data_IF_536196416824
#
_entry.id   IF_536196416824
#
_cell.length_a   1.000
_cell.length_b   1.000
_cell.length_c   1.000
_cell.angle_alpha   90.00
_cell.angle_beta   90.00
_cell.angle_gamma   90.00
#
_symmetry.space_group_name_H-M   'P 1'
#
loop_
_entity.id
_entity.type
_entity.pdbx_description
1 polymer ?
#
# COMPACT_ATOMS: atom_id res chain seq x y z
N UNK A 1 -42.36 33.56 16.20
CA UNK A 1 -42.01 32.50 14.63
C UNK A 1 -40.50 32.93 14.27
N UNK A 2 -39.99 33.85 14.13
CA UNK A 2 -38.98 34.51 14.38
C UNK A 2 -37.25 33.88 15.40
N UNK A 3 -37.65 33.49 16.56
CA UNK A 3 -36.78 33.25 17.32
C UNK A 3 -36.87 31.31 17.09
N UNK A 4 -37.54 31.07 16.79
CA UNK A 4 -37.29 29.61 16.18
C UNK A 4 -36.09 29.24 14.98
N UNK A 5 -36.54 30.28 13.89
CA UNK A 5 -35.41 29.78 12.81
C UNK A 5 -34.20 29.87 13.03
N UNK A 6 -34.09 31.72 14.01
CA UNK A 6 -32.65 31.35 14.30
C UNK A 6 -31.98 30.36 15.20
N UNK A 7 -32.84 29.93 15.94
CA UNK A 7 -32.52 28.50 16.62
C UNK A 7 -31.91 27.68 15.66
N UNK A 8 -32.46 27.44 14.65
CA UNK A 8 -32.56 26.32 13.45
C UNK A 8 -31.63 26.67 12.74
N UNK A 9 -31.02 27.86 12.34
CA UNK A 9 -29.88 28.24 11.59
C UNK A 9 -28.53 27.97 12.09
N UNK A 10 -28.44 28.20 14.03
CA UNK A 10 -27.50 28.12 14.79
C UNK A 10 -27.10 26.46 14.57
N UNK A 11 -27.99 25.74 14.58
CA UNK A 11 -28.06 24.11 14.51
C UNK A 11 -28.01 23.85 13.94
N UNK A 12 -27.77 24.38 12.38
CA UNK A 12 -27.22 23.47 11.12
C UNK A 12 -25.74 24.22 10.90
N UNK A 13 -25.66 25.39 11.56
CA UNK A 13 -24.23 26.14 11.50
C UNK A 13 -23.24 25.29 12.16
N UNK A 14 -23.65 24.91 13.48
CA UNK A 14 -22.96 23.97 14.57
C UNK A 14 -22.76 22.76 13.91
N UNK A 15 -23.66 22.12 13.18
CA UNK A 15 -23.56 20.98 12.56
C UNK A 15 -22.52 20.88 11.44
N UNK A 16 -22.42 21.96 10.26
CA UNK A 16 -21.61 22.10 9.63
C UNK A 16 -20.46 22.16 10.00
N UNK A 17 -19.96 23.16 10.89
CA UNK A 17 -18.70 23.35 11.64
C UNK A 17 -18.22 21.85 12.22
N UNK A 18 -18.94 21.14 13.17
CA UNK A 18 -18.81 19.89 13.77
C UNK A 18 -18.24 18.98 12.19
N UNK A 19 -18.85 19.20 11.17
CA UNK A 19 -18.51 18.04 9.94
C UNK A 19 -17.08 18.69 10.11
N UNK A 20 -16.15 19.63 10.18
CA UNK A 20 -15.03 20.61 9.63
C UNK A 20 -13.61 19.89 9.97
N UNK A 21 -14.49 19.06 11.51
CA UNK A 21 -12.63 18.48 12.32
C UNK A 21 -12.83 17.31 12.00
N UNK A 22 -13.68 16.39 11.18
CA UNK A 22 -13.77 15.20 10.87
C UNK A 22 -12.78 15.06 9.31
N UNK A 23 -13.11 15.96 9.03
CA UNK A 23 -12.26 15.85 7.18
C UNK A 23 -10.78 16.05 7.16
N UNK A 24 -9.81 16.17 8.48
CA UNK A 24 -8.69 16.54 8.88
C UNK A 24 -8.05 15.14 8.67
N UNK A 25 -7.97 14.53 7.73
CA UNK A 25 -7.99 12.93 7.42
C UNK A 25 -5.95 13.23 7.86
N UNK A 26 -5.41 12.84 8.72
CA UNK A 26 -4.27 12.29 9.09
C UNK A 26 -3.20 12.20 7.65
N UNK A 27 -2.41 13.02 6.86
CA UNK A 27 -1.55 12.34 6.16
C UNK A 27 -0.39 11.26 6.69
N UNK A 28 -0.52 10.21 6.58
CA UNK A 28 0.33 8.94 7.02
C UNK A 28 1.25 9.55 6.35
N UNK A 29 2.68 10.18 7.10
CA UNK A 29 4.28 10.55 6.09
C UNK A 29 4.88 9.67 5.95
N UNK A 30 4.14 8.48 5.65
CA UNK A 30 5.30 7.27 5.65
C UNK A 30 4.44 6.21 3.93
N UNK A 31 3.59 7.10 3.42
CA UNK A 31 3.23 6.42 1.98
C UNK A 31 3.90 7.73 0.86
N UNK A 32 5.31 7.63 1.10
CA UNK A 32 6.40 8.83 -0.29
C UNK A 32 6.49 7.13 -1.32
N UNK A 33 5.83 7.05 -2.05
CA UNK A 33 6.31 6.49 -2.95
C UNK A 33 7.59 7.30 -4.03
N UNK A 34 8.39 7.26 -3.55
CA UNK A 34 9.45 7.67 -4.43
C UNK A 34 10.12 6.82 -5.77
N UNK A 35 9.54 6.69 -6.52
CA UNK A 35 9.66 6.02 -7.85
C UNK A 35 10.78 7.04 -8.22
N UNK A 36 11.69 6.30 -8.44
CA UNK A 36 13.29 7.42 -9.08
C UNK A 36 13.21 6.82 -10.33
N UNK A 37 13.07 7.52 -11.69
CA UNK A 37 13.13 6.07 -13.03
C UNK A 37 14.82 7.05 -13.04
N UNK A 38 15.91 5.70 -12.88
CA UNK A 38 16.88 5.42 -13.21
C UNK A 38 17.18 4.12 -14.57
N UNK A 39 18.08 4.97 -14.93
CA UNK A 39 19.12 4.05 -15.97
C UNK A 39 19.70 2.81 -15.89
N UNK A 40 19.22 2.53 -14.53
CA UNK A 40 19.79 1.30 -14.22
C UNK A 40 18.75 0.46 -13.14
N UNK A 41 18.93 -0.48 -12.60
CA UNK A 41 18.17 -1.17 -11.55
C UNK A 41 17.86 -0.47 -10.69
N UNK A 42 17.06 -0.01 -9.63
CA UNK A 42 16.60 0.76 -8.13
C UNK A 42 17.99 0.19 -7.32
N UNK A 43 17.57 0.90 -6.23
CA UNK A 43 18.55 0.39 -4.65
C UNK A 43 17.68 -1.01 -4.03
N UNK A 44 18.84 -2.19 -4.13
CA UNK A 44 18.53 -2.92 -3.85
C UNK A 44 17.83 -4.36 -4.85
N UNK A 45 18.57 -3.68 -6.13
CA UNK A 45 17.97 -4.58 -7.06
C UNK A 45 19.23 -4.71 -8.47
N UNK A 46 19.20 -5.82 -9.05
CA UNK A 46 20.69 -6.25 -10.21
C UNK A 46 20.06 -6.47 -11.50
N UNK A 47 19.97 -6.04 -12.87
CA UNK A 47 19.45 -6.97 -13.53
C UNK A 47 19.66 -8.46 -14.01
N UNK A 48 18.80 -8.84 -14.19
CA UNK A 48 18.16 -10.43 -14.00
C UNK A 48 18.40 -10.38 -15.93
N UNK A 49 19.02 -11.72 -16.73
CA UNK A 49 18.67 -12.30 -17.84
C UNK A 49 17.71 -13.49 -17.65
N UNK A 50 17.24 -14.11 -16.50
CA UNK A 50 16.75 -15.34 -16.78
C UNK A 50 15.87 -15.21 -15.40
N UNK A 51 15.48 -14.24 -14.92
CA UNK A 51 14.41 -14.07 -13.68
C UNK A 51 13.99 -14.90 -13.55
N UNK A 52 13.13 -15.66 -12.09
CA UNK A 52 12.25 -15.99 -11.63
C UNK A 52 10.43 -15.69 -12.44
N UNK A 53 9.67 -16.63 -12.90
CA UNK A 53 8.31 -16.25 -13.12
C UNK A 53 7.89 -16.27 -11.48
N UNK A 54 8.29 -16.35 -10.41
CA UNK A 54 7.62 -16.55 -9.21
C UNK A 54 8.07 -15.69 -8.01
N UNK A 55 8.73 -14.46 -8.42
CA UNK A 55 9.47 -13.21 -7.20
C UNK A 55 8.53 -13.74 -5.88
N UNK A 56 9.57 -13.74 -4.71
CA UNK A 56 9.12 -13.23 -3.33
C UNK A 56 8.98 -12.03 -2.98
N UNK A 57 7.55 -11.59 -2.90
CA UNK A 57 7.18 -10.41 -2.41
C UNK A 57 6.83 -10.05 -0.80
N UNK A 58 6.44 -9.27 -0.46
CA UNK A 58 5.97 -8.59 1.00
C UNK A 58 5.15 -9.23 1.31
N UNK A 59 3.66 -9.58 0.33
CA UNK A 59 2.40 -10.04 0.16
C UNK A 59 2.81 -11.92 0.57
N UNK A 60 3.53 -12.29 -0.28
CA UNK A 60 3.67 -13.37 -0.76
C UNK A 60 4.84 -14.88 0.24
N UNK A 61 5.64 -13.80 0.80
CA UNK A 61 7.21 -14.31 1.16
C UNK A 61 7.04 -15.55 2.29
N UNK A 62 5.82 -15.62 3.02
CA UNK A 62 4.70 -16.67 3.73
C UNK A 62 4.47 -18.10 3.24
N UNK A 63 4.30 -17.61 1.90
CA UNK A 63 4.02 -19.03 1.19
C UNK A 63 5.27 -19.21 0.78
N UNK A 64 5.24 -21.14 0.79
CA UNK A 64 6.39 -21.72 0.47
C UNK A 64 6.24 -22.00 -1.19
N UNK A 65 7.55 -22.09 -1.47
CA UNK A 65 7.61 -21.82 -3.31
C UNK A 65 6.51 -23.31 -3.55
N UNK A 66 6.55 -23.96 -2.73
CA UNK A 66 6.11 -25.73 -3.39
C UNK A 66 4.82 -25.57 -4.41
N UNK A 67 5.21 -26.21 -5.43
CA UNK A 67 3.74 -26.55 -5.93
C UNK A 67 3.74 -26.19 -7.65
N UNK A 68 3.30 -24.50 -7.40
CA UNK A 68 2.49 -24.22 -8.94
C UNK A 68 3.54 -23.55 -9.99
N UNK A 69 5.22 -23.20 -9.44
CA UNK A 69 6.13 -22.30 -9.70
C UNK A 69 6.44 -22.99 -10.96
N UNK A 70 6.30 -22.57 -11.95
CA UNK A 70 6.59 -22.97 -13.39
C UNK A 70 8.36 -22.70 -13.56
N UNK A 71 9.14 -23.52 -13.52
CA UNK A 71 10.18 -23.45 -13.23
C UNK A 71 11.21 -22.89 -14.82
N UNK A 72 10.60 -22.34 -15.68
CA UNK A 72 11.06 -21.22 -16.43
C UNK A 72 11.60 -19.71 -16.01
N UNK A 73 12.47 -18.83 -16.92
CA UNK A 73 12.63 -18.06 -16.45
C UNK A 73 11.57 -16.98 -17.06
N UNK A 74 11.68 -16.18 -16.80
CA UNK A 74 10.59 -14.57 -17.07
C UNK A 74 11.43 -13.84 -18.06
N UNK A 75 10.84 -12.46 -18.36
CA UNK A 75 11.69 -11.99 -19.62
C UNK A 75 12.55 -11.05 -19.26
N UNK A 76 13.78 -10.90 -19.22
CA UNK A 76 14.73 -9.96 -18.57
C UNK A 76 14.13 -8.94 -18.03
N UNK A 77 14.34 -8.79 -16.30
CA UNK A 77 14.15 -7.52 -15.71
C UNK A 77 15.07 -7.00 -14.31
N UNK A 78 14.86 -5.97 -13.83
CA UNK A 78 15.69 -6.02 -12.79
C UNK A 78 14.82 -7.05 -11.37
N UNK A 79 15.13 -7.67 -10.81
CA UNK A 79 15.17 -8.54 -9.49
C UNK A 79 15.68 -8.28 -8.38
N UNK A 80 15.25 -7.88 -6.94
CA UNK A 80 15.68 -7.32 -5.73
C UNK A 80 16.96 -8.59 -5.69
N UNK A 81 17.73 -8.22 -4.62
CA UNK A 81 18.71 -8.72 -4.06
C UNK A 81 18.86 -9.61 -3.35
N UNK A 82 19.69 -10.43 -2.70
CA UNK A 82 19.06 -11.71 -1.45
C UNK A 82 19.02 -10.77 -0.46
N UNK A 83 17.96 -11.32 0.22
CA UNK A 83 17.17 -10.92 1.32
C UNK A 83 16.64 -9.38 1.29
N UNK A 84 16.76 -9.04 -0.07
CA UNK A 84 15.29 -8.36 -0.17
C UNK A 84 13.95 -9.07 -0.90
N UNK A 85 12.85 -8.34 -0.84
CA UNK A 85 11.87 -8.90 -1.11
C UNK A 85 11.04 -7.08 -2.01
N UNK A 86 10.30 -7.61 -3.01
CA UNK A 86 9.23 -6.73 -3.89
C UNK A 86 8.47 -5.84 -2.52
N UNK A 87 8.03 -4.83 -2.23
CA UNK A 87 6.93 -4.18 -1.61
C UNK A 87 5.78 -4.35 -3.02
N UNK A 88 5.11 -5.92 -3.00
CA UNK A 88 4.04 -6.58 -4.13
C UNK A 88 2.79 -5.76 -4.06
N UNK A 89 2.03 -4.84 -4.46
CA UNK A 89 0.89 -4.85 -4.46
C UNK A 89 -0.21 -5.15 -5.50
N UNK A 90 0.28 -6.19 -6.38
CA UNK A 90 -0.27 -7.35 -6.35
C UNK A 90 0.69 -8.74 -6.81
N UNK A 91 -0.26 -9.79 -7.29
CA UNK A 91 0.25 -11.22 -7.03
C UNK A 91 1.26 -11.43 -8.11
N UNK A 92 1.63 -10.37 -8.82
CA UNK A 92 2.55 -10.62 -9.91
C UNK A 92 4.52 -10.24 -9.65
N UNK A 93 4.26 -9.50 -8.25
CA UNK A 93 5.53 -8.91 -7.73
C UNK A 93 5.44 -6.92 -7.37
N UNK A 94 4.27 -6.64 -8.17
CA UNK A 94 4.35 -5.28 -8.34
C UNK A 94 5.06 -4.42 -8.36
N UNK A 95 5.30 -3.42 -8.70
CA UNK A 95 6.03 -2.07 -9.11
C UNK A 95 7.29 -1.42 -7.75
N UNK A 96 6.39 -1.66 -6.48
CA UNK A 96 7.46 -1.16 -5.26
C UNK A 96 8.80 -1.82 -5.39
N UNK A 97 9.38 -1.02 -4.16
CA UNK A 97 11.02 -0.85 -3.97
C UNK A 97 11.19 -2.14 -3.52
N UNK A 98 12.40 -2.76 -3.44
CA UNK A 98 12.90 -3.79 -2.57
C UNK A 98 13.19 -3.41 -1.52
N UNK A 99 12.58 -4.24 -0.68
CA UNK A 99 12.82 -4.04 1.08
C UNK A 99 13.23 -4.85 1.94
N UNK A 100 14.89 -4.85 2.61
CA UNK A 100 14.64 -5.84 3.66
C UNK A 100 13.34 -7.35 3.99
N UNK A 101 13.12 -8.15 3.76
CA UNK A 101 12.70 -9.03 4.17
C UNK A 101 11.59 -8.63 5.63
N UNK A 102 13.06 -8.55 6.40
CA UNK A 102 11.86 -8.21 8.07
C UNK A 102 11.43 -6.33 8.05
N UNK A 103 11.84 -5.74 7.25
CA UNK A 103 10.81 -4.82 6.98
C UNK A 103 9.15 -4.41 6.34
N UNK A 104 9.07 -5.89 5.66
CA UNK A 104 7.84 -5.26 4.69
C UNK A 104 6.41 -4.61 6.01
N UNK A 105 6.54 -5.18 7.50
CA UNK A 105 5.42 -4.47 8.08
C UNK A 105 5.34 -3.02 7.75
N UNK A 106 6.70 -2.25 7.53
CA UNK A 106 6.75 -0.74 7.71
C UNK A 106 5.87 -0.27 6.43
N UNK A 107 5.83 -1.07 5.34
CA UNK A 107 5.63 -0.89 4.10
C UNK A 107 4.14 -1.49 3.46
N UNK A 108 3.32 -2.11 4.30
CA UNK A 108 2.47 -2.87 4.02
C UNK A 108 1.21 -1.97 4.77
N UNK A 109 1.89 -1.38 6.11
CA UNK A 109 0.85 -0.28 6.73
C UNK A 109 0.12 0.62 6.14
N UNK A 110 0.37 1.39 4.92
CA UNK A 110 -0.09 1.86 4.01
C UNK A 110 -1.20 1.27 3.53
N UNK A 111 -1.72 0.15 3.55
CA UNK A 111 -3.52 -0.27 2.96
C UNK A 111 -4.14 -1.16 3.89
N UNK A 112 -4.44 -0.52 5.01
CA UNK A 112 -5.50 -0.51 5.90
C UNK A 112 -5.90 0.91 6.48
N UNK A 113 -6.80 1.47 5.51
CA UNK A 113 -8.10 2.26 6.38
C UNK A 113 -9.27 1.74 5.32
N UNK A 114 -9.27 0.07 5.12
CA UNK A 114 -10.30 -0.35 4.49
C UNK A 114 -11.42 -0.51 5.75
N UNK A 115 -12.24 0.90 5.83
CA UNK A 115 -13.72 1.05 6.87
C UNK A 115 -13.94 -0.32 6.37
N UNK A 116 -14.31 -1.30 7.34
CA UNK A 116 -15.66 -2.62 6.91
C UNK A 116 -16.78 -1.86 7.40
N UNK A 117 -17.35 -1.58 6.82
CA UNK A 117 -19.05 -1.46 7.24
C UNK A 117 -19.17 -1.65 8.83
N UNK A 118 -19.37 -1.23 9.22
CA UNK A 118 -19.80 -1.23 10.64
C UNK A 118 -21.22 -0.85 10.14
N UNK A 119 -21.94 -1.35 9.81
CA UNK A 119 -23.47 -1.47 9.63
C UNK A 119 -23.79 -2.71 10.03
N UNK A 120 -23.27 -3.10 11.17
CA UNK A 120 -24.68 -3.78 11.68
C UNK A 120 -24.77 -3.55 13.04
N UNK A 121 -26.34 -3.07 12.92
CA UNK A 121 -26.85 -3.39 14.38
C UNK A 121 -25.99 -3.23 15.91
N UNK A 122 -26.53 -2.35 16.45
CA UNK A 122 -27.89 -2.24 17.36
C UNK A 122 -28.61 -1.49 17.61
#
# INVERSE_FOLDING_TARGET
MLRFDLILLLFVAIIYIQQIESYTVLEKPHCKNSFRFQDRCPRHEHWSQCPTKCPKTCLNRHIPEAGFCVRMCDHPHCVCDRHYVRVGYDANGGLGPCVLRSNCHRYIRCRWEFKWLERQYD
#
